data_IF_653743847387
#
_entry.id   IF_653743847387
#
_cell.length_a   1.000
_cell.length_b   1.000
_cell.length_c   1.000
_cell.angle_alpha   90.00
_cell.angle_beta   90.00
_cell.angle_gamma   90.00
#
_symmetry.space_group_name_H-M   'P 1'
#
loop_
_entity.id
_entity.type
_entity.pdbx_description
1 polymer ?
#
# COMPACT_ATOMS: atom_id res chain seq x y z
N UNK A 1 8.81 -25.56 13.97
CA UNK A 1 9.81 -26.45 13.28
C UNK A 1 9.10 -25.73 11.95
N UNK A 2 10.46 -25.71 11.30
CA UNK A 2 10.23 -24.57 9.58
C UNK A 2 9.52 -25.74 9.19
N UNK A 3 8.49 -25.69 8.60
CA UNK A 3 8.19 -26.98 7.15
C UNK A 3 8.96 -27.06 5.94
N UNK A 4 9.70 -27.90 5.94
CA UNK A 4 10.79 -27.96 4.41
C UNK A 4 9.86 -27.82 3.22
N UNK A 5 10.34 -26.93 2.36
CA UNK A 5 9.41 -26.62 1.28
C UNK A 5 10.28 -27.33 0.36
N UNK A 6 9.62 -27.83 -0.91
CA UNK A 6 10.24 -28.23 -2.46
C UNK A 6 10.14 -26.91 -2.75
N UNK A 7 10.91 -27.01 -4.13
CA UNK A 7 11.28 -25.80 -4.73
C UNK A 7 9.90 -25.51 -5.59
N UNK A 8 9.14 -26.99 -6.00
CA UNK A 8 7.91 -26.42 -7.04
C UNK A 8 6.88 -26.30 -5.88
N UNK A 9 6.77 -26.55 -4.38
CA UNK A 9 5.99 -25.97 -3.55
C UNK A 9 6.28 -23.98 -3.24
N UNK A 10 7.52 -23.57 -3.45
CA UNK A 10 7.62 -22.71 -3.55
C UNK A 10 7.08 -21.86 -4.73
N UNK A 11 7.27 -22.97 -6.24
CA UNK A 11 6.46 -21.99 -7.25
C UNK A 11 5.45 -21.68 -7.15
N UNK A 12 4.36 -23.01 -7.12
CA UNK A 12 2.86 -22.37 -6.81
C UNK A 12 2.58 -21.64 -5.94
N UNK A 13 3.20 -21.01 -5.16
CA UNK A 13 3.15 -19.65 -3.72
C UNK A 13 2.19 -18.60 -5.47
N UNK A 14 1.38 -18.64 -5.70
CA UNK A 14 0.40 -17.87 -5.81
C UNK A 14 -0.04 -16.36 -4.72
N UNK A 15 0.59 -14.83 -5.42
CA UNK A 15 0.98 -13.95 -4.61
C UNK A 15 -0.66 -13.39 -4.21
N UNK A 16 -0.77 -13.53 -3.40
CA UNK A 16 -1.91 -13.13 -2.61
C UNK A 16 -2.05 -11.71 -2.89
N UNK A 17 -2.55 -10.74 -4.22
CA UNK A 17 -2.48 -9.51 -4.55
C UNK A 17 -4.17 -9.58 -3.78
N UNK A 18 -4.31 -8.19 -3.42
CA UNK A 18 -5.40 -7.30 -3.05
C UNK A 18 -5.97 -6.64 -4.13
N UNK A 19 -7.37 -6.47 -4.64
CA UNK A 19 -8.11 -6.45 -6.06
C UNK A 19 -8.87 -5.36 -5.40
N UNK A 20 -8.94 -4.43 -6.58
CA UNK A 20 -9.55 -3.55 -6.45
C UNK A 20 -11.23 -3.71 -6.39
N UNK A 21 -12.44 -3.49 -5.83
CA UNK A 21 -13.84 -3.79 -6.24
C UNK A 21 -13.96 -3.07 -7.47
N UNK A 22 -13.04 -1.77 -7.53
CA UNK A 22 -13.70 -1.03 -8.79
C UNK A 22 -13.25 -1.14 -10.04
N UNK A 23 -12.39 -0.93 -10.02
CA UNK A 23 -11.25 -1.08 -11.20
C UNK A 23 -11.11 -2.74 -11.63
N UNK A 24 -11.14 -3.93 -10.89
CA UNK A 24 -10.31 -5.10 -10.57
C UNK A 24 -9.32 -5.14 -11.02
N UNK A 25 -8.33 -3.88 -10.40
CA UNK A 25 -6.89 -3.76 -10.91
C UNK A 25 -6.21 -3.83 -9.99
N UNK A 26 -4.86 -4.61 -9.55
CA UNK A 26 -4.39 -4.58 -8.34
C UNK A 26 -4.18 -3.59 -7.62
N UNK A 27 -3.90 -4.17 -6.11
CA UNK A 27 -3.83 -2.93 -5.01
C UNK A 27 -2.71 -3.27 -4.74
N UNK A 28 -1.67 -1.53 -4.64
CA UNK A 28 -0.36 -1.61 -4.57
C UNK A 28 -0.18 -1.04 -3.27
N UNK A 29 0.31 -1.57 -2.68
CA UNK A 29 0.74 -0.51 -0.68
C UNK A 29 1.18 0.61 -0.72
N UNK A 30 1.45 1.83 -1.03
CA UNK A 30 2.30 2.86 -0.97
C UNK A 30 2.80 3.28 0.13
N UNK A 31 4.01 3.68 0.75
CA UNK A 31 4.14 4.74 1.88
C UNK A 31 4.14 6.13 1.47
N UNK A 32 3.14 6.64 2.27
CA UNK A 32 2.34 7.81 1.72
C UNK A 32 2.98 8.92 2.64
N UNK A 33 3.90 9.90 2.57
CA UNK A 33 4.24 10.50 3.58
C UNK A 33 3.50 12.36 3.80
N UNK A 34 2.77 12.55 4.46
CA UNK A 34 1.78 14.17 4.22
C UNK A 34 2.47 14.89 5.11
N UNK A 35 2.67 16.11 4.97
CA UNK A 35 2.66 17.21 6.02
C UNK A 35 1.54 17.30 6.56
N UNK A 36 1.01 17.41 7.96
CA UNK A 36 -0.60 17.60 8.51
C UNK A 36 0.44 19.01 9.63
N UNK A 37 -0.31 19.93 9.43
CA UNK A 37 -0.50 21.44 10.29
C UNK A 37 -0.71 20.63 11.49
N UNK A 38 -0.52 20.90 12.80
CA UNK A 38 -1.03 20.93 14.09
C UNK A 38 -1.60 22.23 14.42
N UNK A 39 -2.78 22.63 13.93
CA UNK A 39 -3.07 23.85 14.49
C UNK A 39 -3.48 24.17 15.91
N UNK A 40 -3.25 23.36 16.63
CA UNK A 40 -3.10 23.93 18.31
C UNK A 40 -1.35 24.01 18.56
N UNK A 41 -0.53 23.54 18.13
CA UNK A 41 0.83 23.86 18.25
C UNK A 41 1.43 24.97 17.09
N UNK A 42 0.96 25.13 15.62
CA UNK A 42 2.00 25.40 14.69
C UNK A 42 2.41 25.31 13.96
N UNK A 43 3.31 23.81 14.29
CA UNK A 43 4.06 22.66 13.86
C UNK A 43 3.44 21.61 12.86
N UNK A 44 4.45 21.76 11.60
CA UNK A 44 4.38 20.88 11.05
C UNK A 44 4.62 19.37 11.63
N UNK A 45 3.87 18.44 11.52
CA UNK A 45 4.16 16.75 11.31
C UNK A 45 4.29 16.35 10.29
N UNK A 46 4.85 15.44 9.77
CA UNK A 46 4.92 14.05 8.68
C UNK A 46 4.32 13.28 9.58
N UNK A 47 3.00 13.00 8.57
CA UNK A 47 1.52 12.03 8.73
C UNK A 47 2.33 10.76 7.91
N UNK A 48 2.96 9.55 8.81
CA UNK A 48 3.34 8.15 7.83
C UNK A 48 1.47 7.17 7.65
N UNK A 49 1.57 6.95 5.89
CA UNK A 49 0.37 6.33 6.15
C UNK A 49 0.62 5.09 5.08
N UNK A 50 0.45 3.50 5.17
CA UNK A 50 0.56 2.63 4.14
C UNK A 50 -1.24 2.94 3.68
N UNK A 51 -1.14 3.33 2.47
CA UNK A 51 -2.47 3.47 1.60
C UNK A 51 -2.28 2.70 -0.07
N UNK A 52 -3.47 1.55 0.08
CA UNK A 52 -3.70 0.89 -1.35
C UNK A 52 -3.94 2.04 -2.14
N UNK A 53 -3.17 1.92 -3.72
CA UNK A 53 -3.15 2.31 -4.55
C UNK A 53 -3.83 1.62 -5.95
N UNK A 54 -4.63 2.16 -6.37
CA UNK A 54 -4.99 1.67 -7.63
C UNK A 54 -4.91 2.19 -8.52
N UNK A 55 -5.50 2.39 -9.67
CA UNK A 55 -5.94 2.90 -10.87
C UNK A 55 -7.24 4.42 -10.92
N UNK A 56 -7.85 3.82 -9.96
CA UNK A 56 -8.64 4.95 -8.98
C UNK A 56 -8.66 5.89 -8.50
N UNK A 57 -7.81 5.90 -7.55
CA UNK A 57 -6.70 6.71 -6.60
C UNK A 57 -5.53 7.59 -6.89
N UNK A 58 -4.93 6.34 -7.50
CA UNK A 58 -3.54 7.11 -7.69
C UNK A 58 -3.17 8.39 -8.31
N UNK A 59 -4.07 8.74 -9.01
CA UNK A 59 -3.96 10.51 -9.41
C UNK A 59 -3.99 11.74 -7.93
N UNK A 60 -4.44 10.39 -7.20
CA UNK A 60 -4.62 11.52 -6.01
C UNK A 60 -3.64 11.39 -4.90
N UNK A 61 -2.70 9.93 -4.96
CA UNK A 61 -1.67 10.13 -4.54
C UNK A 61 -0.20 10.60 -4.77
N UNK A 62 -0.33 10.36 -6.41
CA UNK A 62 0.51 10.80 -6.71
C UNK A 62 0.78 12.56 -7.17
N UNK A 63 -0.66 13.19 -6.89
CA UNK A 63 -0.44 14.54 -6.72
C UNK A 63 0.23 14.99 -5.60
N UNK A 64 1.75 15.32 -5.28
CA UNK A 64 2.30 15.82 -4.61
C UNK A 64 2.86 17.01 -4.87
#
# INVERSE_FOLDING_TARGET
MAKQMTFEQKAKKEKKVATCPVCHGPIQYVRLVKPVRNEAKGSWKFSDLNVGICKCNQAEAYKV
#
